data_IF_960153567782
#
_entry.id   IF_960153567782
#
_cell.length_a   1.000
_cell.length_b   1.000
_cell.length_c   1.000
_cell.angle_alpha   90.00
_cell.angle_beta   90.00
_cell.angle_gamma   90.00
#
_symmetry.space_group_name_H-M   'P 1'
#
loop_
_entity.id
_entity.type
_entity.pdbx_description
1 polymer ?
#
# COMPACT_ATOMS: atom_id res chain seq x y z
N UNK A 1 1.53 -1.25 -18.45
CA UNK A 1 1.05 0.77 -17.57
C UNK A 1 -0.72 -0.04 -17.23
N UNK A 2 -1.52 -0.53 -17.98
CA UNK A 2 -2.57 -0.96 -17.84
C UNK A 2 -3.12 -1.50 -16.70
N UNK A 3 -2.25 -3.23 -16.11
CA UNK A 3 -2.40 -3.37 -15.11
C UNK A 3 -2.43 -2.92 -13.69
N UNK A 4 -1.50 -1.39 -13.47
CA UNK A 4 -1.20 -0.95 -12.57
C UNK A 4 -2.09 0.54 -12.56
N UNK A 5 -2.94 0.79 -13.66
CA UNK A 5 -3.89 1.96 -13.91
C UNK A 5 -5.24 1.43 -13.04
N UNK A 6 -5.64 2.57 -12.26
CA UNK A 6 -6.85 2.41 -11.44
C UNK A 6 -8.11 2.55 -12.72
N UNK A 7 -9.10 2.65 -11.80
CA UNK A 7 -10.74 3.04 -12.49
C UNK A 7 -10.66 4.28 -12.72
N UNK A 8 -9.94 5.30 -12.37
CA UNK A 8 -9.92 6.67 -12.57
C UNK A 8 -8.90 6.96 -13.97
N UNK A 9 -8.07 6.14 -14.13
CA UNK A 9 -7.63 6.08 -16.01
C UNK A 9 -5.95 6.89 -15.10
N UNK A 10 -5.55 6.84 -14.41
CA UNK A 10 -4.43 6.76 -13.72
C UNK A 10 -3.23 5.98 -12.98
N UNK A 11 -2.01 5.84 -13.30
CA UNK A 11 -1.52 4.93 -12.34
C UNK A 11 -1.40 4.93 -10.88
N UNK A 12 -1.15 3.98 -10.31
CA UNK A 12 -0.27 3.67 -8.90
C UNK A 12 0.45 4.47 -8.69
N UNK A 13 0.94 5.48 -7.72
CA UNK A 13 1.99 6.17 -7.08
C UNK A 13 3.19 5.67 -6.84
N UNK A 14 3.21 4.47 -6.72
CA UNK A 14 4.70 3.70 -6.33
C UNK A 14 5.51 4.93 -7.01
N UNK A 15 6.75 4.63 -6.12
CA UNK A 15 8.35 5.13 -6.49
C UNK A 15 8.05 6.82 -7.01
N UNK A 16 8.44 7.22 -7.48
CA UNK A 16 9.02 8.57 -8.64
C UNK A 16 7.63 8.15 -9.70
N UNK A 17 6.05 8.02 -9.57
CA UNK A 17 5.31 7.87 -10.39
C UNK A 17 4.04 9.04 -10.23
N UNK A 18 3.27 9.85 -11.44
CA UNK A 18 2.56 10.56 -10.53
C UNK A 18 1.84 10.63 -12.14
N UNK A 19 0.49 11.18 -11.50
CA UNK A 19 -0.69 11.53 -12.19
C UNK A 19 -0.49 12.82 -13.49
N UNK A 20 -0.75 12.32 -14.45
CA UNK A 20 -1.09 13.53 -15.39
C UNK A 20 0.77 14.24 -16.13
N UNK A 21 1.47 13.23 -16.05
CA UNK A 21 2.68 13.41 -16.73
C UNK A 21 2.68 12.84 -18.34
N UNK A 22 3.41 13.29 -18.92
CA UNK A 22 2.79 13.32 -20.44
C UNK A 22 2.50 12.51 -21.35
N UNK A 23 2.43 11.08 -20.65
CA UNK A 23 0.86 10.30 -21.37
C UNK A 23 0.87 9.56 -20.19
N UNK A 24 -0.66 9.46 -20.77
CA UNK A 24 -1.78 8.84 -20.21
C UNK A 24 -1.86 7.75 -20.52
N UNK A 25 -2.69 6.57 -20.02
CA UNK A 25 -2.84 5.13 -20.77
C UNK A 25 -3.60 5.54 -22.15
N UNK A 26 -4.39 6.25 -21.95
CA UNK A 26 -5.77 6.23 -23.25
C UNK A 26 -4.55 6.96 -24.40
N UNK A 27 -3.89 7.99 -24.23
CA UNK A 27 -2.90 8.17 -25.25
C UNK A 27 -1.65 7.19 -25.34
N UNK A 28 -1.35 6.48 -24.91
CA UNK A 28 -0.45 5.26 -25.53
C UNK A 28 -1.62 4.46 -25.62
N UNK A 29 -2.43 4.10 -25.75
CA UNK A 29 -3.15 2.99 -26.36
C UNK A 29 -3.56 3.54 -27.95
N UNK A 30 -3.78 4.97 -28.13
CA UNK A 30 -4.03 5.83 -29.29
C UNK A 30 -2.97 5.64 -30.28
N UNK A 31 -1.92 5.97 -29.42
CA UNK A 31 -0.45 5.84 -30.12
C UNK A 31 -0.42 4.37 -30.78
N UNK A 32 -0.55 2.85 -29.71
CA UNK A 32 -0.36 1.86 -30.08
C UNK A 32 -1.49 1.49 -31.16
N UNK A 33 -2.34 1.81 -31.32
CA UNK A 33 -3.15 1.78 -32.17
C UNK A 33 -2.84 2.59 -33.86
N UNK A 34 -2.18 3.68 -33.36
CA UNK A 34 -1.70 4.03 -34.77
C UNK A 34 -0.05 3.65 -35.39
N UNK A 35 0.26 2.88 -34.63
CA UNK A 35 1.25 1.98 -35.07
C UNK A 35 1.04 0.67 -35.00
N UNK A 36 -0.75 0.33 -35.78
CA UNK A 36 -1.01 -1.26 -35.99
C UNK A 36 -0.41 -2.28 -34.90
N UNK A 37 -0.28 -1.71 -33.49
CA UNK A 37 0.17 -2.77 -32.51
C UNK A 37 -1.68 -3.02 -31.26
N UNK A 38 -1.55 -4.05 -31.75
CA UNK A 38 -2.58 -4.81 -30.56
C UNK A 38 -2.84 -4.41 -29.37
N UNK A 39 -3.49 -3.20 -28.93
CA UNK A 39 -3.83 -3.09 -27.85
C UNK A 39 -4.82 -4.22 -26.92
N UNK A 40 -4.18 -4.82 -25.34
CA UNK A 40 -4.83 -5.55 -25.06
C UNK A 40 -6.15 -5.24 -24.14
N UNK A 41 -7.26 -5.37 -23.99
CA UNK A 41 -8.35 -5.69 -23.30
C UNK A 41 -8.12 -5.57 -21.76
N UNK A 42 -8.42 -4.92 -20.49
CA UNK A 42 -8.12 -4.86 -19.18
C UNK A 42 -8.71 -6.03 -18.72
N UNK A 43 -8.16 -7.58 -18.35
CA UNK A 43 -8.52 -8.21 -17.97
C UNK A 43 -8.99 -8.22 -16.61
N UNK A 44 -10.19 -8.93 -16.06
CA UNK A 44 -10.42 -9.24 -14.64
C UNK A 44 -9.80 -10.28 -14.10
N UNK A 45 -9.58 -10.31 -12.91
CA UNK A 45 -9.10 -11.24 -12.16
C UNK A 45 -7.72 -10.68 -11.97
N UNK A 46 -6.74 -11.80 -11.50
CA UNK A 46 -5.23 -11.37 -10.75
C UNK A 46 -4.81 -11.32 -11.95
N UNK A 47 -2.98 -10.57 -11.91
CA UNK A 47 -2.16 -10.18 -12.65
C UNK A 47 -0.95 -10.37 -11.89
N UNK A 48 0.30 -10.30 -12.38
CA UNK A 48 1.19 -10.35 -11.54
C UNK A 48 2.66 -9.74 -12.49
N UNK A 49 3.82 -8.95 -12.25
CA UNK A 49 4.83 -8.70 -13.33
C UNK A 49 6.31 -9.73 -11.53
N UNK A 50 6.35 -11.03 -11.72
CA UNK A 50 7.12 -10.95 -10.20
C UNK A 50 8.39 -10.79 -10.62
N UNK A 51 9.03 -10.05 -11.85
CA UNK A 51 10.39 -9.32 -12.20
C UNK A 51 10.47 -8.01 -11.37
N UNK A 52 9.43 -7.35 -12.04
CA UNK A 52 9.40 -5.94 -11.23
C UNK A 52 9.11 -6.04 -9.78
N UNK A 53 8.47 -7.23 -9.08
CA UNK A 53 7.50 -7.36 -8.33
C UNK A 53 6.30 -6.44 -7.83
N UNK A 54 5.40 -6.37 -8.88
CA UNK A 54 4.16 -5.86 -9.05
C UNK A 54 3.05 -7.06 -8.50
N UNK A 55 2.13 -7.14 -8.39
CA UNK A 55 0.72 -7.91 -8.07
C UNK A 55 -0.75 -7.66 -8.15
N UNK A 56 -1.45 -7.95 -9.02
CA UNK A 56 -2.83 -7.07 -8.97
C UNK A 56 -3.90 -8.04 -8.91
N UNK A 57 -5.18 -7.77 -8.51
CA UNK A 57 -6.47 -8.15 -8.91
C UNK A 57 -7.63 -6.83 -9.40
N UNK A 58 -8.22 -7.15 -9.88
CA UNK A 58 -9.23 -6.76 -10.35
C UNK A 58 -10.64 -7.23 -10.90
N UNK A 59 -11.63 -7.03 -10.08
CA UNK A 59 -13.12 -6.95 -9.86
C UNK A 59 -13.51 -6.28 -10.66
N UNK A 60 -15.04 -6.46 -11.01
CA UNK A 60 -16.04 -5.02 -11.19
C UNK A 60 -15.40 -4.29 -10.32
N UNK A 61 -16.01 -4.21 -9.00
CA UNK A 61 -16.34 -3.31 -8.33
C UNK A 61 -15.08 -2.97 -7.33
N UNK A 62 -13.89 -3.85 -7.58
CA UNK A 62 -12.48 -3.12 -6.78
C UNK A 62 -11.28 -3.68 -7.50
N UNK A 63 -10.36 -2.92 -7.08
CA UNK A 63 -9.25 -3.14 -7.82
C UNK A 63 -7.69 -3.04 -6.57
N UNK A 64 -7.04 -3.59 -6.79
CA UNK A 64 -5.67 -4.02 -5.52
C UNK A 64 -4.69 -4.31 -6.20
N UNK A 65 -3.34 -3.60 -5.83
CA UNK A 65 -2.55 -3.78 -6.44
C UNK A 65 -1.31 -3.13 -5.45
N UNK A 66 -0.11 -4.15 -5.52
CA UNK A 66 0.90 -4.35 -4.77
C UNK A 66 2.13 -4.00 -5.22
N UNK A 67 2.58 -3.49 -4.00
CA UNK A 67 4.31 -3.78 -4.03
C UNK A 67 5.19 -4.75 -3.25
N UNK A 68 5.58 -5.94 -3.80
CA UNK A 68 6.72 -6.43 -3.08
C UNK A 68 8.08 -6.74 -4.29
N UNK A 69 8.37 -5.56 -4.51
CA UNK A 69 9.51 -5.72 -5.88
C UNK A 69 10.72 -5.27 -4.75
N UNK A 70 12.05 -5.11 -5.81
CA UNK A 70 12.84 -4.62 -4.74
C UNK A 70 12.91 -3.25 -5.57
N UNK A 71 13.35 -2.48 -4.36
CA UNK A 71 13.14 -1.04 -4.51
C UNK A 71 13.89 0.01 -6.05
N UNK A 72 14.31 -0.95 -6.62
CA UNK A 72 14.41 -0.59 -8.30
C UNK A 72 15.57 -0.99 -8.95
N UNK A 73 15.98 -1.14 -9.86
CA UNK A 73 17.03 -1.33 -10.80
C UNK A 73 18.14 -0.83 -9.51
N UNK A 74 19.42 -1.77 -9.77
CA UNK A 74 20.49 -1.51 -9.00
C UNK A 74 21.36 0.08 -9.38
N UNK A 75 21.72 -0.08 -10.96
CA UNK A 75 21.93 0.78 -11.99
C UNK A 75 21.35 1.67 -11.51
N UNK A 76 19.98 1.88 -11.33
CA UNK A 76 19.33 3.57 -11.36
C UNK A 76 18.12 3.46 -10.14
N UNK A 77 18.90 3.48 -8.95
CA UNK A 77 17.80 3.45 -7.87
C UNK A 77 17.79 4.74 -7.09
N UNK A 78 17.67 6.23 -7.91
CA UNK A 78 17.67 7.36 -7.45
C UNK A 78 15.89 7.91 -7.65
N UNK A 79 14.91 6.71 -8.32
CA UNK A 79 13.72 6.89 -8.56
C UNK A 79 13.15 5.81 -7.16
N UNK A 80 14.35 5.24 -6.04
CA UNK A 80 13.50 4.33 -5.34
C UNK A 80 13.43 5.23 -3.90
N UNK A 81 12.10 4.43 -3.33
CA UNK A 81 10.82 5.30 -2.11
C UNK A 81 11.35 4.04 -1.20
N UNK A 82 10.70 4.16 0.23
CA UNK A 82 10.61 3.03 1.05
C UNK A 82 9.73 2.37 1.23
N UNK A 83 8.91 2.24 -0.09
CA UNK A 83 7.74 1.58 0.22
C UNK A 83 7.32 0.05 -0.42
N UNK A 84 8.70 -0.80 -0.25
CA UNK A 84 8.30 -2.07 -0.32
C UNK A 84 7.24 -2.76 0.86
N UNK A 85 6.58 -3.45 0.32
CA UNK A 85 4.85 -4.02 0.78
C UNK A 85 4.06 -3.01 0.54
N UNK A 86 4.21 -2.05 0.18
CA UNK A 86 2.87 -1.16 0.28
C UNK A 86 1.92 -1.51 -1.17
N UNK A 87 0.48 -1.31 -1.09
CA UNK A 87 -0.24 -1.57 -1.77
C UNK A 87 -1.00 -0.15 -1.57
N UNK A 88 -1.81 -0.13 -3.23
CA UNK A 88 -3.22 0.73 -3.54
C UNK A 88 -4.52 -0.30 -3.57
N UNK A 89 -5.58 0.43 -3.23
CA UNK A 89 -7.24 0.04 -3.40
C UNK A 89 -7.68 1.23 -3.75
N UNK A 90 -8.64 0.73 -5.20
CA UNK A 90 -9.63 1.31 -5.55
C UNK A 90 -10.98 0.87 -5.28
N UNK A 91 -12.11 1.10 -4.95
CA UNK A 91 -13.73 0.87 -5.05
C UNK A 91 -14.40 1.43 -6.00
N UNK A 92 -15.22 0.63 -6.88
CA UNK A 92 -15.84 1.54 -7.66
C UNK A 92 -15.63 2.39 -8.46
N UNK A 93 -14.46 2.12 -9.33
CA UNK A 93 -13.30 2.93 -9.75
C UNK A 93 -12.48 4.05 -8.79
N UNK A 94 -13.04 4.23 -7.79
CA UNK A 94 -12.39 5.24 -6.90
C UNK A 94 -11.18 5.02 -5.75
N UNK A 95 -10.25 5.57 -6.03
CA UNK A 95 -9.28 5.33 -4.97
C UNK A 95 -9.77 5.71 -3.51
N UNK A 96 -9.23 4.19 -2.87
CA UNK A 96 -9.63 4.65 -1.02
C UNK A 96 -8.37 4.35 -0.47
N UNK A 97 -7.08 3.57 -0.93
CA UNK A 97 -5.94 3.35 -0.03
C UNK A 97 -5.19 3.96 -0.81
N UNK A 98 -3.98 5.06 -1.29
CA UNK A 98 -3.12 5.21 -2.10
C UNK A 98 -2.25 5.67 -1.37
N UNK A 99 -1.07 5.62 -2.71
CA UNK A 99 0.38 5.85 -2.06
C UNK A 99 0.86 7.40 -1.99
N UNK A 100 1.89 7.98 -1.15
CA UNK A 100 2.10 9.24 -1.10
C UNK A 100 2.16 10.40 -2.11
N UNK A 101 2.79 9.26 -3.60
CA UNK A 101 3.82 9.84 -4.94
C UNK A 101 4.46 11.18 -4.67
N UNK A 102 4.59 11.48 -5.50
CA UNK A 102 6.10 12.22 -5.91
C UNK A 102 5.94 13.92 -5.64
N UNK A 103 5.49 14.66 -5.02
CA UNK A 103 6.07 16.09 -4.76
C UNK A 103 6.73 16.89 -5.96
N UNK A 104 8.11 16.52 -5.94
CA UNK A 104 9.28 16.85 -7.08
C UNK A 104 10.86 16.44 -6.68
N UNK A 105 11.47 16.83 -7.51
CA UNK A 105 13.25 16.60 -7.45
C UNK A 105 14.01 17.11 -6.75
N UNK A 106 13.59 18.35 -6.23
CA UNK A 106 14.45 18.86 -5.41
C UNK A 106 15.08 18.66 -3.73
N UNK A 107 15.78 18.67 -3.61
CA UNK A 107 16.31 18.27 -2.39
C UNK A 107 15.61 19.14 -1.26
N UNK A 108 14.55 19.02 -0.56
CA UNK A 108 13.59 19.41 0.07
C UNK A 108 13.11 18.46 1.16
N UNK A 109 12.31 18.98 1.99
CA UNK A 109 11.58 17.97 3.37
C UNK A 109 10.31 17.10 2.40
N UNK A 110 10.23 17.86 1.51
CA UNK A 110 8.97 16.64 0.86
C UNK A 110 9.50 15.74 -0.18
N UNK A 111 10.54 15.95 -0.87
CA UNK A 111 11.30 15.08 -1.34
C UNK A 111 12.04 13.90 -0.08
N UNK A 112 12.20 14.32 0.76
CA UNK A 112 12.85 13.54 1.78
C UNK A 112 11.22 12.72 2.27
N UNK A 113 10.29 13.27 2.40
CA UNK A 113 9.15 12.93 2.90
C UNK A 113 8.93 11.85 2.42
N UNK A 114 8.08 11.94 0.50
CA UNK A 114 7.78 11.35 -0.19
C UNK A 114 8.48 9.67 -0.59
N UNK A 115 9.65 9.66 -0.34
CA UNK A 115 10.77 8.48 -0.14
C UNK A 115 10.83 7.94 1.30
N UNK A 116 10.47 8.31 2.08
CA UNK A 116 10.14 7.90 3.72
C UNK A 116 9.26 6.27 3.70
N UNK A 117 9.83 5.84 4.76
CA UNK A 117 8.77 4.29 4.41
C UNK A 117 7.48 5.20 5.49
N UNK A 118 7.16 6.32 5.82
CA UNK A 118 6.36 6.78 6.96
C UNK A 118 5.51 7.02 5.79
N UNK A 119 5.74 7.20 4.45
CA UNK A 119 4.72 7.89 3.54
C UNK A 119 4.10 6.93 2.67
N UNK A 120 4.57 5.73 2.81
CA UNK A 120 3.91 4.14 2.42
C UNK A 120 2.82 3.78 3.02
N UNK A 121 2.06 2.55 2.63
CA UNK A 121 0.91 1.92 3.32
C UNK A 121 1.48 0.39 3.85
N UNK A 122 2.88 0.68 4.30
CA UNK A 122 3.67 -0.35 4.92
C UNK A 122 4.24 -0.32 6.21
N UNK A 123 4.87 -0.83 6.72
CA UNK A 123 5.66 -0.75 8.34
C UNK A 123 7.32 0.00 8.35
N UNK A 124 7.14 0.31 9.47
CA UNK A 124 8.37 1.58 9.68
C UNK A 124 8.46 1.01 11.17
N UNK A 125 10.13 0.70 10.88
CA UNK A 125 10.89 0.13 12.01
C UNK A 125 11.42 1.23 13.06
N UNK A 126 11.38 1.48 14.68
CA UNK A 126 12.58 2.49 15.38
C UNK A 126 12.34 3.71 14.35
N UNK A 127 11.60 4.27 13.75
CA UNK A 127 11.44 5.22 13.49
C UNK A 127 12.24 5.52 12.41
N UNK A 128 12.77 4.56 11.53
CA UNK A 128 13.82 4.67 10.42
C UNK A 128 13.24 3.80 8.89
N UNK A 129 13.65 4.16 7.92
CA UNK A 129 13.26 3.73 6.52
C UNK A 129 13.68 2.50 6.06
N UNK A 130 13.21 1.71 5.43
CA UNK A 130 13.99 0.05 4.71
C UNK A 130 14.84 0.43 4.20
N UNK A 131 15.51 1.37 3.88
CA UNK A 131 16.92 1.32 2.90
C UNK A 131 17.29 2.70 3.91
N UNK A 132 18.30 3.17 3.23
CA UNK A 132 19.31 4.74 3.77
C UNK A 132 18.61 5.52 2.13
N UNK A 133 17.93 6.48 2.65
CA UNK A 133 17.69 7.62 1.42
C UNK A 133 18.33 9.10 2.09
N UNK A 134 18.77 9.43 1.12
CA UNK A 134 20.07 10.75 1.22
C UNK A 134 20.02 11.54 -0.22
N UNK A 135 19.91 13.20 -0.05
CA UNK A 135 19.42 13.93 -0.96
C UNK A 135 18.69 13.76 -1.77
N UNK A 136 18.18 14.51 -3.05
CA UNK A 136 17.16 13.96 -3.77
C UNK A 136 16.90 12.54 -4.76
N UNK A 137 18.49 12.23 -4.65
CA UNK A 137 17.94 11.13 -5.45
C UNK A 137 19.30 9.80 -4.92
N UNK A 138 19.78 9.47 -3.75
CA UNK A 138 20.91 8.61 -3.48
C UNK A 138 20.14 7.61 -2.60
N UNK A 139 20.67 6.46 -2.77
CA UNK A 139 20.04 5.05 -1.65
C UNK A 139 21.21 4.39 -1.49
N UNK A 140 21.20 3.70 -0.19
CA UNK A 140 21.78 2.57 -0.08
C UNK A 140 21.16 1.33 0.77
N UNK A 141 21.71 0.40 1.43
CA UNK A 141 21.34 -0.73 2.05
C UNK A 141 20.29 -1.64 1.78
N UNK A 142 20.03 -1.56 -0.09
CA UNK A 142 19.15 -2.35 -1.00
C UNK A 142 18.46 -3.54 -0.40
N UNK A 143 17.22 -3.68 0.46
CA UNK A 143 16.46 -4.64 0.83
C UNK A 143 16.49 -6.18 -0.10
N UNK A 144 16.56 -7.25 0.05
CA UNK A 144 16.04 -8.44 -0.40
C UNK A 144 14.43 -9.09 0.28
N UNK A 145 14.12 -9.37 -0.97
CA UNK A 145 13.05 -10.12 -1.23
C UNK A 145 13.52 -10.89 -0.68
N UNK A 146 12.39 -12.21 -0.12
CA UNK A 146 12.81 -13.31 0.04
C UNK A 146 11.56 -13.99 0.57
N UNK A 147 10.94 -15.13 0.47
CA UNK A 147 9.83 -16.14 0.34
C UNK A 147 8.80 -15.72 -0.26
N UNK A 148 8.57 -15.09 -1.16
CA UNK A 148 7.64 -14.07 -2.14
C UNK A 148 6.95 -15.63 -2.80
N UNK A 149 5.57 -15.51 -2.41
CA UNK A 149 4.81 -16.64 -2.75
C UNK A 149 3.15 -15.71 -3.38
N UNK A 150 2.78 -15.81 -4.81
CA UNK A 150 1.55 -15.43 -4.98
C UNK A 150 0.57 -16.15 -5.05
N UNK A 151 -0.56 -16.61 -4.81
CA UNK A 151 -1.34 -17.55 -4.90
C UNK A 151 -2.71 -16.70 -5.58
N UNK A 152 -2.95 -16.41 -6.36
CA UNK A 152 -4.52 -15.82 -7.21
C UNK A 152 -5.34 -16.91 -7.43
N UNK A 153 -6.31 -16.12 -6.94
CA UNK A 153 -7.53 -16.58 -7.53
C UNK A 153 -8.88 -15.67 -8.45
N UNK A 154 -9.52 -16.43 -9.04
CA UNK A 154 -10.54 -15.70 -9.27
C UNK A 154 -11.49 -14.90 -8.44
N UNK A 155 -11.82 -15.16 -7.13
CA UNK A 155 -12.92 -14.34 -6.04
C UNK A 155 -11.77 -13.64 -4.98
N UNK A 156 -10.22 -13.49 -5.47
CA UNK A 156 -9.41 -12.87 -4.51
C UNK A 156 -7.91 -13.28 -5.15
N UNK A 157 -6.65 -12.58 -3.43
CA UNK A 157 -5.39 -13.23 -4.05
C UNK A 157 -4.80 -13.75 -2.25
N UNK A 158 -3.64 -14.67 -2.57
CA UNK A 158 -2.69 -14.67 -1.35
C UNK A 158 -1.45 -13.91 -1.67
N UNK A 159 -0.94 -12.81 -1.46
CA UNK A 159 0.24 -12.58 -1.33
C UNK A 159 1.29 -12.94 0.03
N UNK A 160 2.62 -12.83 0.10
CA UNK A 160 3.28 -13.23 1.36
C UNK A 160 4.70 -12.55 0.48
N UNK A 161 5.20 -12.50 1.41
CA UNK A 161 7.02 -12.25 0.99
C UNK A 161 7.77 -11.75 2.81
N UNK A 162 8.97 -11.61 2.77
CA UNK A 162 9.59 -11.27 3.53
C UNK A 162 11.06 -10.19 2.87
N UNK A 163 10.91 -8.94 3.94
CA UNK A 163 12.33 -8.15 3.53
C UNK A 163 13.12 -7.77 4.47
N UNK A 164 14.54 -7.86 3.96
CA UNK A 164 15.54 -7.90 5.31
C UNK A 164 15.90 -6.18 5.40
N UNK A 165 15.27 -4.94 4.95
CA UNK A 165 16.12 -4.13 5.19
C UNK A 165 16.46 -3.55 6.58
N UNK A 166 15.62 -4.11 7.51
CA UNK A 166 15.95 -3.35 8.66
C UNK A 166 16.76 -4.50 9.76
N UNK A 167 17.54 -5.09 9.06
CA UNK A 167 19.36 -5.73 9.12
C UNK A 167 20.15 -4.67 9.84
N UNK A 168 20.14 -3.98 8.50
CA UNK A 168 21.06 -2.77 9.01
C UNK A 168 21.10 -2.07 10.52
N UNK A 169 19.95 -2.21 11.16
CA UNK A 169 19.63 -1.40 12.16
C UNK A 169 20.21 -2.28 13.17
N UNK A 170 20.12 -1.47 14.52
CA UNK A 170 20.05 -2.30 16.05
C UNK A 170 18.96 -2.93 15.88
N UNK A 171 19.42 -4.59 16.18
CA UNK A 171 18.16 -5.52 16.46
C UNK A 171 17.97 -6.25 15.08
N UNK A 172 18.38 -6.39 14.24
CA UNK A 172 18.67 -7.17 13.41
C UNK A 172 17.50 -7.41 12.75
N UNK A 173 16.40 -6.47 12.40
CA UNK A 173 14.54 -6.66 12.60
C UNK A 173 14.50 -7.63 10.67
N UNK A 174 13.26 -8.19 10.84
CA UNK A 174 12.94 -8.48 9.62
C UNK A 174 11.41 -8.36 9.48
N UNK A 175 11.16 -8.05 8.62
CA UNK A 175 9.36 -7.64 8.57
C UNK A 175 8.94 -8.91 7.20
N UNK A 176 7.92 -9.47 7.39
CA UNK A 176 7.18 -10.08 6.59
C UNK A 176 5.77 -9.90 6.42
N UNK A 177 5.37 -9.84 5.26
CA UNK A 177 3.86 -9.03 5.30
C UNK A 177 3.15 -10.45 4.52
N UNK A 178 2.28 -10.63 4.55
CA UNK A 178 0.64 -11.02 4.01
C UNK A 178 -0.40 -10.61 3.96
N UNK A 179 -0.61 -10.60 2.30
CA UNK A 179 -2.06 -9.74 2.09
C UNK A 179 -2.23 -10.45 1.23
N UNK A 180 -4.12 -11.00 1.82
CA UNK A 180 -5.08 -11.52 1.63
C UNK A 180 -6.18 -10.65 1.30
N UNK A 181 -6.85 -10.58 0.02
CA UNK A 181 -7.79 -10.06 -0.96
C UNK A 181 -8.90 -10.80 -0.75
N UNK A 182 -10.11 -10.59 -0.63
CA UNK A 182 -11.93 -11.05 -0.84
C UNK A 182 -12.28 -10.42 -1.31
N UNK A 183 -12.82 -10.81 -2.78
CA UNK A 183 -13.82 -9.60 -3.92
C UNK A 183 -15.10 -9.43 -2.83
N UNK A 184 -15.38 -10.17 -1.65
CA UNK A 184 -16.56 -9.50 -1.10
C UNK A 184 -15.78 -8.00 -0.28
N UNK A 185 -14.85 -7.23 -0.60
CA UNK A 185 -14.51 -6.03 -0.53
C UNK A 185 -13.72 -6.27 0.78
N UNK A 186 -13.04 -7.02 1.06
CA UNK A 186 -12.42 -7.46 2.34
C UNK A 186 -10.53 -7.56 1.98
N UNK A 187 -9.19 -6.54 2.77
CA UNK A 187 -8.36 -6.93 2.56
C UNK A 187 -7.63 -7.06 4.14
N UNK A 188 -7.41 -8.42 4.30
CA UNK A 188 -6.38 -8.36 5.34
C UNK A 188 -4.99 -8.59 5.50
N UNK A 189 -4.38 -7.71 6.18
CA UNK A 189 -3.07 -7.30 6.20
C UNK A 189 -2.29 -7.75 7.30
N UNK A 190 -1.26 -8.51 7.26
CA UNK A 190 -0.75 -8.98 8.55
C UNK A 190 1.10 -8.82 8.18
N UNK A 191 1.16 -8.11 9.20
CA UNK A 191 2.42 -7.60 9.61
C UNK A 191 3.47 -8.78 10.36
N UNK A 192 4.20 -9.35 10.31
CA UNK A 192 5.06 -10.36 11.43
C UNK A 192 6.65 -9.67 11.03
N UNK A 193 7.53 -8.72 12.30
CA UNK A 193 8.00 -8.27 12.71
C UNK A 193 9.12 -8.92 13.70
N UNK A 194 9.85 -9.69 13.23
CA UNK A 194 11.21 -10.19 13.98
C UNK A 194 12.72 -9.96 13.98
N UNK A 195 12.84 -9.63 15.42
CA UNK A 195 14.20 -9.14 15.89
C UNK A 195 15.07 -9.28 17.12
N UNK A 196 15.78 -9.11 16.82
CA UNK A 196 17.05 -9.64 18.33
C UNK A 196 16.86 -9.22 19.65
N UNK A 197 16.21 -7.70 19.64
CA UNK A 197 16.00 -7.40 20.34
C UNK A 197 14.46 -6.24 20.69
N UNK A 198 13.88 -6.08 21.58
CA UNK A 198 12.55 -5.40 21.26
C UNK A 198 12.66 -3.92 20.42
N UNK A 199 11.46 -3.96 19.45
CA UNK A 199 11.92 -2.60 18.71
C UNK A 199 9.91 -1.95 18.54
N UNK A 200 10.38 -0.84 18.27
CA UNK A 200 9.01 -0.08 18.13
C UNK A 200 8.16 -0.68 16.42
N UNK A 201 7.07 -0.73 16.00
CA UNK A 201 6.76 -0.72 14.87
C UNK A 201 5.67 0.27 14.89
N UNK A 202 5.62 0.68 13.77
CA UNK A 202 4.45 1.38 12.94
C UNK A 202 4.06 0.78 11.58
N UNK A 203 2.42 0.38 11.98
CA UNK A 203 1.97 0.19 10.62
C UNK A 203 1.01 1.18 9.91
N UNK A 204 1.23 1.47 8.54
CA UNK A 204 0.23 2.78 8.23
C UNK A 204 -0.59 2.54 6.59
N UNK A 205 -1.97 2.96 6.84
CA UNK A 205 -2.80 2.81 6.22
C UNK A 205 -3.24 4.88 5.09
N UNK A 206 -2.42 4.45 4.38
CA UNK A 206 -2.97 6.39 4.01
C UNK A 206 -3.96 6.58 2.60
N UNK A 207 -4.83 7.17 3.39
CA UNK A 207 -6.31 7.24 2.56
C UNK A 207 -6.72 8.40 1.46
N UNK A 208 -7.25 8.09 0.54
CA UNK A 208 -7.38 9.17 -0.64
C UNK A 208 -7.83 10.24 0.17
N UNK A 209 -7.81 11.67 -0.29
CA UNK A 209 -8.30 13.06 0.65
C UNK A 209 -9.30 12.67 0.36
N UNK A 210 -10.36 12.53 -0.38
CA UNK A 210 -12.14 12.85 -0.68
C UNK A 210 -12.66 11.60 0.67
N UNK A 211 -11.64 10.58 1.16
CA UNK A 211 -12.78 9.84 2.17
C UNK A 211 -12.14 10.57 3.45
N UNK A 212 -13.61 10.90 4.15
CA UNK A 212 -13.15 11.43 5.77
C UNK A 212 -13.59 10.54 6.61
N UNK A 213 -13.24 10.51 7.88
CA UNK A 213 -13.16 10.28 8.90
C UNK A 213 -14.81 10.14 9.25
N UNK A 214 -15.28 9.38 9.90
CA UNK A 214 -17.08 9.41 10.03
C UNK A 214 -17.24 9.30 11.86
N UNK A 215 -16.09 7.86 12.20
CA UNK A 215 -16.16 7.38 13.36
C UNK A 215 -14.28 6.59 13.78
N UNK A 216 -13.89 7.30 14.90
CA UNK A 216 -13.11 6.79 15.36
C UNK A 216 -13.21 5.91 16.83
N UNK A 217 -12.67 4.60 16.62
CA UNK A 217 -12.55 3.87 17.99
C UNK A 217 -11.35 3.49 18.30
N UNK A 218 -10.84 2.75 19.27
CA UNK A 218 -9.50 2.47 20.00
C UNK A 218 -8.71 1.08 18.94
N UNK A 219 -9.96 0.82 18.06
CA UNK A 219 -9.73 -0.79 17.35
C UNK A 219 -10.05 -0.21 16.02
N UNK A 220 -10.70 0.55 15.38
CA UNK A 220 -11.46 1.08 14.10
C UNK A 220 -11.33 2.62 13.46
N UNK A 221 -11.17 2.98 12.58
CA UNK A 221 -11.94 3.86 12.09
C UNK A 221 -12.69 3.85 10.81
N UNK A 222 -13.89 4.46 11.10
CA UNK A 222 -15.01 4.64 9.84
C UNK A 222 -14.52 5.46 9.00
N UNK A 223 -14.73 5.57 7.82
CA UNK A 223 -14.38 6.53 6.68
C UNK A 223 -15.78 6.63 5.84
N UNK A 224 -16.18 8.00 5.12
CA UNK A 224 -16.93 8.20 4.18
C UNK A 224 -16.68 8.98 3.05
N UNK A 225 -16.72 8.38 1.52
CA UNK A 225 -17.22 9.15 0.60
C UNK A 225 -17.93 10.42 0.64
N UNK A 226 -17.93 11.72 -0.50
CA UNK A 226 -18.70 12.34 -0.63
C UNK A 226 -19.89 11.71 -1.28
N UNK A 227 -20.39 10.56 -1.63
CA UNK A 227 -21.43 9.73 -2.71
C UNK A 227 -22.33 8.80 -1.57
N UNK A 228 -21.55 8.79 -0.25
CA UNK A 228 -22.05 8.09 0.89
C UNK A 228 -21.25 6.79 1.15
N UNK A 229 -20.73 6.12 0.28
CA UNK A 229 -20.06 4.80 0.18
C UNK A 229 -19.10 5.01 1.32
N UNK A 230 -18.92 3.82 2.32
CA UNK A 230 -18.14 3.97 3.30
C UNK A 230 -17.26 2.70 3.43
N UNK A 231 -15.96 2.89 4.45
CA UNK A 231 -14.99 1.77 4.54
C UNK A 231 -14.76 1.69 5.64
N UNK A 232 -13.89 0.49 6.61
CA UNK A 232 -13.79 0.12 7.74
C UNK A 232 -12.12 0.33 7.57
N UNK A 233 -11.38 1.27 8.40
CA UNK A 233 -10.04 0.66 8.65
C UNK A 233 -9.69 0.15 10.18
N UNK A 234 -9.09 -0.81 9.86
CA UNK A 234 -9.25 -1.33 12.01
C UNK A 234 -8.00 -2.72 12.08
N UNK A 235 -7.70 -2.41 13.16
CA UNK A 235 -6.43 -3.07 13.74
C UNK A 235 -7.36 -4.54 14.06
N UNK A 236 -7.09 -5.98 13.91
CA UNK A 236 -7.35 -7.36 14.14
C UNK A 236 -6.26 -7.19 15.65
N UNK A 237 -7.12 -8.26 16.80
CA UNK A 237 -5.88 -8.51 18.10
C UNK A 237 -5.92 -7.07 19.23
N UNK A 238 -6.75 -6.38 19.00
CA UNK A 238 -7.13 -5.33 20.08
C UNK A 238 -5.72 -4.36 20.32
N UNK A 239 -4.84 -3.91 18.88
CA UNK A 239 -3.72 -3.38 18.60
C UNK A 239 -4.64 -1.86 18.52
N UNK A 240 -4.27 -0.93 19.37
CA UNK A 240 -4.44 0.81 18.88
C UNK A 240 -4.36 1.04 18.05
N UNK A 241 -5.66 1.50 17.25
CA UNK A 241 -5.53 2.61 15.63
C UNK A 241 -5.73 3.85 16.79
N UNK A 242 -5.11 4.69 15.63
CA UNK A 242 -4.83 6.19 16.33
C UNK A 242 -5.34 7.00 14.62
N UNK A 243 -5.63 8.09 14.07
CA UNK A 243 -5.95 8.87 13.01
C UNK A 243 -4.37 9.99 12.79
N UNK A 244 -4.11 9.72 11.92
CA UNK A 244 -2.47 10.42 11.85
C UNK A 244 -2.94 11.53 10.21
N UNK A 245 -2.01 12.65 10.41
CA UNK A 245 -2.12 12.71 8.95
C UNK A 245 -0.86 12.67 7.82
N UNK A 246 -0.72 13.26 6.89
CA UNK A 246 -0.17 12.63 6.00
C UNK A 246 -0.58 13.40 4.11
N UNK A 247 0.61 13.70 3.84
CA UNK A 247 0.48 14.07 2.35
C UNK A 247 0.52 13.17 0.70
N UNK A 248 -1.23 13.31 0.22
CA UNK A 248 -1.77 12.98 -1.25
C UNK A 248 -0.71 14.16 -1.81
N UNK A 249 0.39 12.78 -2.80
CA UNK A 249 0.86 14.06 -3.87
C UNK A 249 0.49 13.57 -5.06
N UNK A 250 -0.29 13.56 -6.06
CA UNK A 250 -0.58 13.49 -6.80
C UNK A 250 0.22 13.75 -8.34
N UNK A 251 0.30 15.03 -8.22
CA UNK A 251 1.13 15.37 -9.42
C UNK A 251 2.57 16.35 -8.87
N UNK A 252 3.29 16.51 -9.77
CA UNK A 252 4.32 17.33 -9.27
C UNK A 252 3.90 18.89 -8.96
N UNK A 253 4.33 19.31 -7.81
CA UNK A 253 4.22 19.98 -7.08
C UNK A 253 2.62 20.68 -6.78
N UNK A 254 1.78 19.41 -6.54
CA UNK A 254 0.75 19.48 -6.26
C UNK A 254 0.64 18.68 -4.38
N UNK A 255 0.53 19.12 -3.35
CA UNK A 255 0.34 17.90 -2.38
C UNK A 255 -1.31 18.55 -1.90
N UNK A 256 -1.92 17.45 -1.15
CA UNK A 256 -3.35 17.07 -0.60
C UNK A 256 -3.26 17.26 0.55
N UNK A 257 -3.63 17.54 1.94
CA UNK A 257 -3.57 16.73 3.27
C UNK A 257 -4.64 15.37 3.25
N UNK A 258 -3.96 14.34 3.49
CA UNK A 258 -4.75 12.99 3.35
C UNK A 258 -5.11 12.75 5.51
N UNK A 259 -5.58 11.72 5.36
CA UNK A 259 -5.68 11.17 6.88
C UNK A 259 -4.94 9.33 6.51
N UNK A 260 -4.19 9.26 7.79
CA UNK A 260 -3.31 8.02 8.11
C UNK A 260 -3.61 6.88 8.97
N UNK A 261 -4.08 6.16 8.70
CA UNK A 261 -4.75 5.05 9.78
C UNK A 261 -3.38 4.01 10.24
N UNK A 262 -3.21 4.52 11.36
CA UNK A 262 -1.69 3.62 11.89
C UNK A 262 -2.22 3.02 12.92
N UNK A 263 -1.25 2.07 13.19
CA UNK A 263 -1.09 0.66 14.32
C UNK A 263 0.15 1.06 14.99
N UNK A 264 0.54 0.26 16.56
CA UNK A 264 1.73 0.85 17.10
C UNK A 264 1.31 -0.71 17.81
N UNK A 265 3.03 -1.61 17.69
CA UNK A 265 3.45 -2.03 18.83
C UNK A 265 5.15 -2.29 19.03
N UNK A 266 5.32 -2.66 20.24
CA UNK A 266 6.46 -3.16 20.60
C UNK A 266 7.04 -4.24 20.84
N UNK A 267 8.16 -4.90 21.13
CA UNK A 267 8.35 -6.23 20.99
C UNK A 267 9.52 -6.68 20.16
N UNK A 268 9.61 -8.00 20.32
CA UNK A 268 10.93 -8.67 19.36
C UNK A 268 10.13 -9.92 18.73
N UNK A 269 8.85 -9.89 18.73
CA UNK A 269 8.17 -11.09 18.04
C UNK A 269 6.83 -10.72 17.90
N UNK A 270 6.83 -9.74 16.82
CA UNK A 270 5.03 -8.47 16.97
C UNK A 270 4.75 -9.25 15.56
N UNK A 271 3.33 -9.30 15.69
CA UNK A 271 2.50 -9.76 14.98
C UNK A 271 1.03 -8.29 14.60
N UNK A 272 1.23 -7.68 13.43
CA UNK A 272 0.33 -6.72 13.96
C UNK A 272 -1.09 -7.41 12.68
N UNK A 273 -2.21 -7.18 12.64
CA UNK A 273 -3.09 -7.26 11.83
C UNK A 273 -3.92 -6.34 11.32
N UNK A 274 -4.46 -6.37 10.70
CA UNK A 274 -5.34 -4.91 10.21
C UNK A 274 -6.25 -5.33 8.78
N UNK A 275 -7.26 -4.87 8.87
CA UNK A 275 -8.17 -4.79 8.05
C UNK A 275 -8.20 -3.39 7.23
N UNK A 276 -8.76 -3.36 5.46
CA UNK A 276 -9.25 -2.08 4.84
C UNK A 276 -10.59 -2.90 4.65
N UNK A 277 -11.70 -2.78 4.99
CA UNK A 277 -13.36 -3.27 4.76
C UNK A 277 -14.16 -2.44 3.87
N UNK A 278 -14.82 -2.46 2.80
CA UNK A 278 -16.19 -1.80 2.02
C UNK A 278 -17.21 -2.29 3.22
N UNK A 279 -17.93 -0.90 3.45
CA UNK A 279 -19.16 -1.10 4.43
C UNK A 279 -19.10 -0.14 5.17
N UNK A 280 -19.65 0.21 6.74
CA UNK A 280 -19.13 0.88 7.59
C UNK A 280 -18.70 -0.06 9.00
N UNK A 281 -19.92 -0.87 9.09
CA UNK A 281 -20.88 -1.54 10.05
C UNK A 281 -19.73 -2.84 9.88
N UNK A 282 -18.26 -2.79 10.13
CA UNK A 282 -17.59 -4.07 10.70
C UNK A 282 -17.44 -3.80 11.98
N UNK A 283 -17.65 -4.95 12.95
CA UNK A 283 -17.01 -5.31 13.98
C UNK A 283 -15.78 -6.09 13.98
N UNK A 284 -14.56 -5.57 14.50
CA UNK A 284 -13.37 -6.51 14.49
C UNK A 284 -13.23 -6.55 15.90
N UNK A 285 -13.00 -7.43 15.57
CA UNK A 285 -13.02 -8.67 17.16
C UNK A 285 -11.35 -9.30 17.23
N UNK A 286 -10.74 -9.20 18.87
CA UNK A 286 -8.86 -9.56 18.60
C UNK A 286 -9.10 -11.22 18.09
N UNK A 287 -10.13 -12.10 18.36
CA UNK A 287 -9.97 -13.27 18.13
C UNK A 287 -10.73 -14.22 17.11
N UNK A 288 -12.04 -13.37 16.61
CA UNK A 288 -12.94 -13.57 15.99
C UNK A 288 -12.69 -13.01 14.54
N UNK A 289 -11.72 -12.40 14.62
CA UNK A 289 -11.50 -11.83 13.15
C UNK A 289 -12.63 -11.11 12.70
N UNK A 290 -12.65 -10.05 11.57
CA UNK A 290 -13.66 -8.73 10.83
C UNK A 290 -14.72 -9.32 10.39
N UNK A 291 -16.07 -8.98 11.29
CA UNK A 291 -17.25 -9.86 10.94
C UNK A 291 -18.09 -8.49 10.04
N UNK A 292 -18.92 -8.90 9.26
CA UNK A 292 -20.04 -7.79 9.18
C UNK A 292 -21.67 -8.89 8.55
N UNK A 293 -22.37 -8.14 9.50
CA UNK A 293 -23.73 -9.01 9.44
C UNK A 293 -23.86 -10.61 10.13
N UNK A 294 -23.57 -10.97 9.68
CA UNK A 294 -23.19 -12.76 10.10
C UNK A 294 -22.10 -13.54 9.52
N UNK A 295 -21.52 -12.89 8.67
CA UNK A 295 -20.38 -13.28 7.88
C UNK A 295 -19.18 -13.10 8.40
N UNK A 296 -18.01 -14.22 8.91
CA UNK A 296 -16.91 -14.11 9.56
C UNK A 296 -15.73 -14.53 8.45
N UNK A 297 -15.04 -13.23 8.28
CA UNK A 297 -13.70 -13.57 7.44
C UNK A 297 -12.39 -14.15 7.88
N UNK A 298 -12.07 -15.46 7.42
CA UNK A 298 -11.05 -15.94 8.58
C UNK A 298 -9.78 -15.58 8.33
N UNK A 299 -9.26 -16.31 9.21
CA UNK A 299 -7.49 -15.83 9.13
C UNK A 299 -6.34 -16.92 8.23
#
# INVERSE_FOLDING_TARGET
MEHLTHGDGHPALFNDCVMHYEHTLDRLKDFARRLEVEVPSPRRGPWSLPEAGYYEWRGAEAMVVTDAGPLGPPENPGHAHGDIFSFELSLRGRRVVVDSGTFGYNADEMRTYCRSTAAHNTVEIDGRDQADFWKAFRVSGFPRIRDLRWRPADDGFLLQAEHDGYRRLKGDARHSRRLAWFQEGVLLITDRITARRPVTVISRVHLHPDWLPCAVDAGKVELVSASGDRVTVGSLGGTEVWLDTGWYCPEFGVRRPCYVVCTRAEGRDIRLRSIVAQGGDWDVHPDEGATRGAETFPW
#
